data_IF_019027812280
#
_entry.id   IF_019027812280
#
_cell.length_a   1.000
_cell.length_b   1.000
_cell.length_c   1.000
_cell.angle_alpha   90.00
_cell.angle_beta   90.00
_cell.angle_gamma   90.00
#
_symmetry.space_group_name_H-M   'P 1'
#
loop_
_entity.id
_entity.type
_entity.pdbx_description
1 polymer ?
#
# COMPACT_ATOMS: atom_id res chain seq x y z
N UNK A 1 2.56 -9.93 -7.67
CA UNK A 1 1.97 -9.55 -5.89
C UNK A 1 0.42 -8.69 -6.68
N UNK A 2 -0.83 -8.69 -6.40
CA UNK A 2 -1.87 -8.25 -7.55
C UNK A 2 -2.31 -7.14 -6.53
N UNK A 3 -2.42 -7.42 -5.17
CA UNK A 3 -3.12 -6.29 -4.48
C UNK A 3 -1.82 -6.05 -3.11
N UNK A 4 -1.72 -4.62 -2.93
CA UNK A 4 -1.01 -4.67 -1.31
C UNK A 4 -1.79 -5.26 -0.36
N UNK A 5 -0.53 -6.30 0.62
CA UNK A 5 -1.33 -6.79 1.71
C UNK A 5 -0.95 -5.37 3.01
N UNK A 6 -1.63 -5.64 3.66
CA UNK A 6 -1.96 -4.63 5.01
C UNK A 6 -1.19 -4.86 5.94
N UNK A 7 -0.55 -5.47 7.07
CA UNK A 7 0.46 -5.45 7.21
C UNK A 7 1.58 -5.43 6.71
N UNK A 8 2.18 -4.90 7.69
CA UNK A 8 3.90 -4.47 7.49
C UNK A 8 4.62 -5.99 7.49
N UNK A 9 5.51 -6.06 6.24
CA UNK A 9 6.21 -7.23 6.55
C UNK A 9 7.47 -7.00 7.56
N UNK A 10 7.78 -6.19 7.51
CA UNK A 10 8.65 -5.92 8.31
C UNK A 10 8.56 -5.86 9.81
N UNK A 11 7.75 -5.50 10.10
CA UNK A 11 7.15 -5.11 11.75
C UNK A 11 6.51 -6.47 12.11
N UNK A 12 5.85 -7.18 11.76
CA UNK A 12 5.43 -8.45 11.60
C UNK A 12 6.46 -9.33 11.98
N UNK A 13 7.93 -9.48 11.12
CA UNK A 13 9.00 -10.34 11.19
C UNK A 13 9.30 -9.87 12.64
N UNK A 14 10.04 -9.13 12.58
CA UNK A 14 10.43 -8.51 13.95
C UNK A 14 9.74 -8.84 14.84
N UNK A 15 8.49 -8.96 15.08
CA UNK A 15 7.01 -9.45 15.92
C UNK A 15 7.10 -10.54 16.81
N UNK A 16 7.01 -11.24 15.14
CA UNK A 16 7.41 -13.10 15.35
C UNK A 16 9.03 -13.08 15.65
N UNK A 17 10.14 -12.96 15.57
CA UNK A 17 10.87 -13.04 15.55
C UNK A 17 11.17 -12.75 17.43
N UNK A 18 10.84 -12.07 17.71
CA UNK A 18 10.48 -11.49 19.37
C UNK A 18 10.09 -12.52 20.38
N UNK A 19 8.93 -12.62 19.85
CA UNK A 19 7.94 -14.04 20.79
C UNK A 19 9.24 -15.44 20.61
N UNK A 20 9.33 -15.36 19.23
CA UNK A 20 10.37 -16.71 19.47
C UNK A 20 11.13 -16.86 20.19
N UNK A 21 12.31 -15.78 20.52
CA UNK A 21 13.62 -15.41 21.35
C UNK A 21 13.43 -15.22 22.43
N UNK A 22 12.19 -14.81 22.94
CA UNK A 22 11.72 -14.16 24.34
C UNK A 22 13.16 -13.70 24.91
N UNK A 23 13.24 -13.67 26.18
CA UNK A 23 14.22 -13.22 27.16
C UNK A 23 15.91 -13.15 26.40
N UNK A 24 15.77 -13.72 25.26
CA UNK A 24 17.20 -13.91 24.77
C UNK A 24 17.47 -13.30 23.66
N UNK A 25 16.01 -12.17 23.53
CA UNK A 25 16.58 -10.92 21.94
C UNK A 25 17.41 -10.09 22.15
N UNK A 26 18.34 -9.43 21.46
CA UNK A 26 18.91 -8.46 21.18
C UNK A 26 18.60 -7.07 21.76
N UNK A 27 18.99 -6.37 22.39
CA UNK A 27 18.46 -4.48 21.95
C UNK A 27 18.35 -4.58 20.35
N UNK A 28 16.67 -3.98 19.86
CA UNK A 28 16.80 -3.63 18.71
C UNK A 28 16.47 -1.76 18.50
N UNK A 29 16.82 -0.91 17.62
CA UNK A 29 16.46 0.40 17.38
C UNK A 29 16.51 0.81 16.36
N UNK A 30 15.81 0.45 15.52
CA UNK A 30 15.48 0.72 13.85
C UNK A 30 14.24 1.54 13.56
N UNK A 31 14.55 2.74 12.71
CA UNK A 31 14.13 2.77 11.70
C UNK A 31 13.57 2.73 10.43
N UNK A 32 12.67 2.80 10.13
CA UNK A 32 11.82 1.98 9.10
C UNK A 32 10.80 2.79 8.08
N UNK A 33 10.78 3.02 6.50
CA UNK A 33 9.80 4.07 5.86
C UNK A 33 9.04 2.76 5.22
N UNK A 34 7.62 3.14 5.84
CA UNK A 34 6.20 2.41 4.65
C UNK A 34 5.86 3.04 3.48
N UNK A 35 5.22 2.37 2.74
CA UNK A 35 4.09 2.86 1.86
C UNK A 35 3.86 4.43 2.59
N UNK A 36 3.39 5.15 1.55
CA UNK A 36 2.31 6.60 1.76
C UNK A 36 3.58 7.33 2.97
N UNK A 37 4.79 7.33 2.87
CA UNK A 37 5.85 7.76 4.01
C UNK A 37 5.35 8.13 5.36
N UNK A 38 4.95 6.70 5.81
CA UNK A 38 4.36 6.45 7.19
C UNK A 38 5.67 5.82 7.84
N UNK A 39 6.37 6.54 8.67
CA UNK A 39 7.76 6.08 9.23
C UNK A 39 7.63 5.26 10.61
N UNK A 40 8.19 4.56 10.63
CA UNK A 40 8.18 3.73 12.21
C UNK A 40 9.78 3.82 12.92
N UNK A 41 9.62 3.78 13.96
CA UNK A 41 10.61 3.80 15.13
C UNK A 41 10.42 2.76 16.03
N UNK A 42 11.30 1.89 16.08
CA UNK A 42 11.14 0.69 16.78
C UNK A 42 11.62 0.05 17.69
N UNK A 43 11.62 0.21 18.91
CA UNK A 43 12.64 0.16 19.99
C UNK A 43 12.32 -1.55 20.96
N UNK A 44 13.41 -2.19 21.07
CA UNK A 44 13.27 -3.11 22.26
C UNK A 44 14.11 -2.61 22.72
N UNK A 45 14.37 -2.64 24.48
CA UNK A 45 15.06 -2.93 25.36
C UNK A 45 15.29 -4.22 25.87
N UNK A 46 16.13 -4.68 26.05
CA UNK A 46 16.78 -5.65 27.16
C UNK A 46 16.35 -5.46 28.08
N UNK A 47 16.29 -4.78 28.98
CA UNK A 47 16.04 -4.26 30.35
C UNK A 47 13.96 -4.36 30.45
N UNK A 48 13.70 -4.93 29.52
CA UNK A 48 12.11 -4.93 29.23
C UNK A 48 11.89 -5.70 27.85
N UNK A 49 12.12 -6.48 27.89
CA UNK A 49 12.55 -7.36 26.72
C UNK A 49 11.13 -8.11 26.11
N UNK A 50 10.12 -7.84 27.03
CA UNK A 50 8.93 -8.27 26.66
C UNK A 50 7.76 -7.07 26.23
N UNK A 51 8.54 -5.99 26.22
CA UNK A 51 7.59 -4.32 25.87
C UNK A 51 8.49 -4.02 24.38
N UNK A 52 7.62 -3.64 23.69
CA UNK A 52 8.21 -3.05 22.31
C UNK A 52 7.54 -1.72 22.18
N UNK A 53 8.26 -1.10 22.04
CA UNK A 53 7.82 0.77 21.66
C UNK A 53 8.12 0.79 20.57
N UNK A 54 6.63 1.28 19.82
CA UNK A 54 6.82 1.79 18.68
C UNK A 54 6.16 3.08 18.39
N UNK A 55 7.23 3.81 17.87
CA UNK A 55 6.76 5.19 17.29
C UNK A 55 6.32 5.12 15.37
N UNK A 56 5.39 6.35 15.73
CA UNK A 56 4.79 6.13 14.63
C UNK A 56 4.55 7.63 13.67
N UNK A 57 5.24 7.79 13.14
CA UNK A 57 4.99 9.38 12.15
C UNK A 57 4.20 9.61 11.10
N UNK A 58 3.41 10.35 10.84
CA UNK A 58 1.83 10.08 9.55
C UNK A 58 3.06 11.12 8.75
N UNK A 59 2.72 11.09 7.14
CA UNK A 59 2.94 11.59 6.23
C UNK A 59 2.90 13.48 6.10
N UNK A 60 3.31 14.25 5.58
CA UNK A 60 2.99 15.81 6.04
C UNK A 60 1.30 15.74 5.57
N UNK A 61 0.77 16.55 6.54
CA UNK A 61 -0.79 16.81 5.99
C UNK A 61 -0.68 17.84 4.80
N UNK A 62 -1.36 18.01 4.26
CA UNK A 62 -2.20 18.98 3.52
C UNK A 62 -2.65 19.83 3.94
N UNK A 63 -2.85 21.36 3.58
CA UNK A 63 -3.73 22.60 4.63
C UNK A 63 -5.22 22.00 5.02
N UNK A 64 -6.10 21.16 3.52
CA UNK A 64 -6.98 21.00 3.58
C UNK A 64 -7.17 19.65 4.77
N UNK A 65 -6.27 18.95 4.87
CA UNK A 65 -6.33 17.85 5.74
C UNK A 65 -7.04 18.07 7.75
N UNK A 66 -7.97 17.36 7.96
CA UNK A 66 -8.47 17.41 9.34
C UNK A 66 -8.04 16.57 10.08
N UNK A 67 -7.00 17.49 11.16
CA UNK A 67 -5.62 16.39 11.89
C UNK A 67 -6.55 17.01 13.74
N UNK A 68 -6.94 16.15 14.46
CA UNK A 68 -6.55 16.59 15.70
C UNK A 68 -5.93 15.98 16.43
N UNK A 69 -5.12 16.80 17.15
CA UNK A 69 -3.53 16.70 17.62
C UNK A 69 -2.47 16.01 17.09
N UNK A 70 -2.44 16.19 15.84
CA UNK A 70 -1.41 15.85 14.23
C UNK A 70 -1.99 14.43 14.05
N UNK A 71 -3.28 14.11 14.28
CA UNK A 71 -3.97 12.74 14.19
C UNK A 71 -4.69 12.46 12.96
N UNK A 72 -5.26 11.81 12.48
CA UNK A 72 -6.50 11.57 11.90
C UNK A 72 -7.77 11.65 13.01
N UNK A 73 -9.19 12.25 12.52
CA UNK A 73 -10.22 11.71 13.50
C UNK A 73 -10.37 10.47 13.44
N UNK A 74 -10.46 10.14 15.21
CA UNK A 74 -10.68 8.82 15.37
C UNK A 74 -9.27 8.23 15.23
N UNK A 75 -8.03 8.04 15.30
CA UNK A 75 -7.44 7.56 15.14
C UNK A 75 -7.04 6.76 16.82
N UNK A 76 -6.83 7.48 17.99
CA UNK A 76 -6.82 7.04 19.09
C UNK A 76 -7.75 5.84 19.92
N UNK A 77 -9.40 6.62 19.13
CA UNK A 77 -10.19 5.26 19.78
C UNK A 77 -10.31 4.40 18.77
N UNK A 78 -9.56 4.09 17.34
CA UNK A 78 -9.37 2.89 16.74
C UNK A 78 -8.06 2.01 17.44
N UNK A 79 -6.65 2.78 17.57
CA UNK A 79 -6.16 2.34 18.46
C UNK A 79 -6.07 1.37 19.41
N UNK A 80 -7.44 1.93 20.31
CA UNK A 80 -7.72 1.76 21.87
C UNK A 80 -8.54 0.24 21.50
N UNK A 81 -9.55 0.19 20.44
CA UNK A 81 -10.41 -0.22 19.76
C UNK A 81 -9.84 -1.82 19.43
N UNK A 82 -8.53 -1.65 18.43
CA UNK A 82 -7.75 -2.42 17.88
C UNK A 82 -7.25 -2.83 18.85
N UNK A 83 -6.63 -2.44 19.90
CA UNK A 83 -5.17 -2.76 20.33
C UNK A 83 -5.02 -2.74 21.66
N UNK A 84 -5.96 -2.00 22.77
CA UNK A 84 -5.88 -1.57 23.75
C UNK A 84 -5.96 -2.95 25.73
N UNK A 85 -6.16 -4.10 24.69
CA UNK A 85 -5.84 -5.58 25.62
C UNK A 85 -4.07 -5.01 25.66
N UNK A 86 -3.76 -5.04 24.47
CA UNK A 86 -2.14 -5.51 25.24
C UNK A 86 -1.22 -3.68 24.42
N UNK A 87 -1.90 -3.05 23.75
CA UNK A 87 -1.02 -1.36 23.62
C UNK A 87 -1.69 -0.56 24.86
N UNK A 88 -0.38 0.40 25.41
CA UNK A 88 -0.47 1.41 26.13
C UNK A 88 0.21 2.51 24.87
N UNK A 89 -0.67 3.82 24.98
CA UNK A 89 -0.53 4.93 24.22
C UNK A 89 0.12 6.14 24.92
N UNK A 90 1.13 6.29 24.77
CA UNK A 90 1.95 7.16 25.54
C UNK A 90 1.51 8.66 25.03
N UNK A 91 1.54 9.60 26.57
CA UNK A 91 1.03 10.90 25.98
C UNK A 91 2.06 11.63 26.94
N UNK A 92 3.09 12.50 26.44
CA UNK A 92 2.56 12.91 24.81
C UNK A 92 3.41 12.01 24.37
N UNK A 93 3.60 11.51 23.01
CA UNK A 93 4.14 11.16 21.84
C UNK A 93 5.98 11.40 21.86
N UNK A 94 7.02 10.47 21.62
CA UNK A 94 8.44 10.82 21.73
C UNK A 94 8.64 12.00 20.62
N UNK A 95 9.43 12.68 20.59
CA UNK A 95 9.71 14.08 20.26
C UNK A 95 9.51 13.59 18.27
N UNK A 96 9.56 14.15 17.42
CA UNK A 96 9.24 13.90 15.75
C UNK A 96 8.28 13.29 15.22
N UNK A 97 7.22 11.95 16.29
CA UNK A 97 6.24 10.85 15.89
C UNK A 97 5.31 12.19 16.45
N UNK A 98 4.08 11.08 15.43
CA UNK A 98 2.86 11.45 16.23
C UNK A 98 2.01 10.83 17.01
N UNK A 99 2.15 9.76 17.17
CA UNK A 99 2.15 8.72 17.91
C UNK A 99 2.99 7.45 18.19
N UNK A 100 3.02 7.44 19.81
CA UNK A 100 3.79 6.30 20.60
C UNK A 100 3.39 5.44 21.57
N UNK A 101 3.70 4.18 21.06
CA UNK A 101 2.70 2.94 21.63
C UNK A 101 3.65 1.88 22.59
N UNK A 102 3.34 1.50 23.83
CA UNK A 102 3.93 0.42 24.48
C UNK A 102 3.01 -0.66 23.63
N UNK A 103 3.95 -1.61 23.25
CA UNK A 103 3.16 -2.94 22.98
C UNK A 103 4.05 -3.93 23.84
N UNK A 104 2.89 -4.29 25.15
CA UNK A 104 3.25 -5.43 26.08
C UNK A 104 3.12 -6.97 25.12
N UNK A 105 4.24 -7.89 25.46
CA UNK A 105 3.87 -9.07 24.44
C UNK A 105 3.73 -10.05 25.40
N UNK A 106 3.59 -9.83 26.62
CA UNK A 106 3.15 -10.75 27.80
C UNK A 106 1.47 -11.28 27.59
N UNK A 107 0.90 -9.82 27.06
CA UNK A 107 -0.74 -9.76 27.04
C UNK A 107 -0.92 -10.62 25.80
N UNK A 108 -0.12 -11.25 24.77
CA UNK A 108 -0.65 -11.87 24.14
C UNK A 108 -1.40 -13.13 24.29
N UNK A 109 -2.44 -13.84 23.57
CA UNK A 109 -2.29 -14.88 23.74
C UNK A 109 -1.31 -15.98 23.78
N UNK A 110 -2.29 -17.38 24.63
CA UNK A 110 -0.94 -18.45 24.53
C UNK A 110 -1.35 -19.35 23.70
N UNK A 111 -2.19 -19.27 22.64
CA UNK A 111 -2.91 -20.02 21.59
C UNK A 111 -1.86 -19.00 20.10
N UNK A 112 -1.69 -20.31 19.45
CA UNK A 112 -0.10 -19.96 18.32
C UNK A 112 -1.12 -19.15 17.22
N UNK A 113 -2.22 -19.57 16.72
CA UNK A 113 -3.12 -19.10 15.75
C UNK A 113 -3.56 -17.51 16.09
N UNK A 114 -4.13 -17.27 17.46
CA UNK A 114 -5.15 -16.04 17.64
C UNK A 114 -3.85 -15.12 17.85
N UNK A 115 -2.45 -16.02 18.36
CA UNK A 115 -1.41 -14.98 18.78
C UNK A 115 -0.90 -14.37 17.39
N UNK A 116 -0.83 -14.90 16.32
CA UNK A 116 -0.10 -14.69 15.14
C UNK A 116 -1.37 -13.79 14.52
N UNK A 117 -2.55 -13.82 14.61
CA UNK A 117 -3.87 -13.12 14.40
C UNK A 117 -3.73 -11.39 15.01
N UNK A 118 -3.22 -11.04 16.14
CA UNK A 118 -2.80 -10.02 17.09
C UNK A 118 -1.95 -9.30 16.62
N UNK A 119 -0.64 -10.61 16.47
CA UNK A 119 0.58 -9.84 15.70
C UNK A 119 0.68 -9.47 14.17
N UNK A 120 -0.63 -9.95 13.37
CA UNK A 120 -0.86 -9.32 12.30
C UNK A 120 -1.62 -8.38 12.36
N UNK A 121 -2.09 -7.71 13.45
CA UNK A 121 -3.17 -6.48 13.27
C UNK A 121 -2.11 -5.69 14.04
N UNK A 122 -1.22 -5.73 15.12
CA UNK A 122 -0.14 -4.81 15.47
C UNK A 122 0.66 -4.24 14.01
N UNK A 123 0.94 -5.21 13.30
CA UNK A 123 1.47 -4.80 12.21
C UNK A 123 0.91 -4.10 11.16
N UNK A 124 -0.40 -4.07 10.98
CA UNK A 124 -1.24 -3.35 10.27
C UNK A 124 -1.79 -1.71 10.73
N UNK A 125 -0.71 -1.43 11.89
CA UNK A 125 -1.27 -0.42 12.68
C UNK A 125 -1.31 0.89 11.94
N UNK A 126 -0.64 1.23 10.14
CA UNK A 126 -1.08 2.06 9.32
C UNK A 126 -2.17 2.19 8.75
N UNK A 127 -2.87 1.34 8.76
CA UNK A 127 -4.45 0.87 8.13
C UNK A 127 -5.45 1.28 9.25
N UNK A 128 -5.17 0.83 10.53
CA UNK A 128 -5.93 1.54 11.88
C UNK A 128 -5.74 2.94 11.96
N UNK A 129 -4.66 3.58 11.76
CA UNK A 129 -4.03 4.90 12.01
C UNK A 129 -4.85 6.07 10.57
N UNK A 130 -4.13 5.59 9.57
CA UNK A 130 -4.38 6.64 8.13
C UNK A 130 -6.36 6.26 7.76
N UNK A 131 -6.35 4.87 7.85
CA UNK A 131 -7.74 4.19 7.81
C UNK A 131 -9.25 4.51 9.10
N UNK A 132 -8.76 5.33 10.11
CA UNK A 132 -9.71 5.11 11.14
C UNK A 132 -10.63 6.45 10.62
N UNK A 133 -10.42 7.51 10.28
CA UNK A 133 -11.75 8.84 9.89
C UNK A 133 -12.47 8.24 8.14
N UNK A 134 -12.12 7.62 7.27
CA UNK A 134 -12.81 6.78 6.43
C UNK A 134 -13.99 5.54 7.25
N UNK A 135 -13.04 4.49 7.97
CA UNK A 135 -13.69 4.04 8.53
C UNK A 135 -14.56 4.05 9.22
N UNK A 136 -14.76 5.41 10.04
CA UNK A 136 -15.77 6.17 10.84
C UNK A 136 -16.93 6.55 10.06
N UNK A 137 -16.69 7.33 8.73
CA UNK A 137 -17.96 7.87 7.66
C UNK A 137 -18.49 6.15 6.92
N UNK A 138 -17.42 5.38 6.63
CA UNK A 138 -17.86 4.11 6.19
C UNK A 138 -18.35 3.66 6.99
N UNK A 139 -18.70 3.41 8.55
CA UNK A 139 -19.60 3.22 9.75
C UNK A 139 -20.92 3.59 9.51
N UNK A 140 -20.88 4.91 9.26
CA UNK A 140 -22.31 5.71 9.29
C UNK A 140 -23.29 5.20 7.91
N UNK A 141 -22.65 5.22 6.61
CA UNK A 141 -23.18 4.46 5.76
C UNK A 141 -23.51 3.02 5.63
N UNK A 142 -22.98 2.10 6.92
CA UNK A 142 -23.66 1.06 6.76
C UNK A 142 -24.34 0.69 8.06
N UNK A 143 -24.43 1.24 8.63
CA UNK A 143 -25.56 1.66 9.52
C UNK A 143 -27.04 2.61 9.19
N UNK A 144 -26.54 3.08 8.05
CA UNK A 144 -27.33 4.24 7.35
C UNK A 144 -27.95 5.16 8.20
N UNK A 145 -27.28 6.02 9.21
CA UNK A 145 -27.13 6.43 10.23
C UNK A 145 -26.38 8.33 9.35
N UNK A 146 -27.26 9.02 9.83
CA UNK A 146 -26.38 10.20 9.13
C UNK A 146 -25.22 10.83 9.66
N UNK A 147 -24.40 10.69 8.55
CA UNK A 147 -22.72 11.17 8.80
C UNK A 147 -22.40 12.47 9.99
N UNK A 148 -22.07 12.31 10.75
CA UNK A 148 -21.43 14.01 11.40
C UNK A 148 -21.47 14.90 10.36
N UNK A 149 -20.62 14.91 9.29
CA UNK A 149 -20.43 15.30 8.23
C UNK A 149 -21.12 15.03 6.90
N UNK A 150 -22.52 15.25 7.05
CA UNK A 150 -23.34 15.21 5.92
C UNK A 150 -23.20 16.00 4.93
N UNK A 151 -23.12 16.03 3.73
CA UNK A 151 -23.14 17.44 2.68
C UNK A 151 -21.80 18.18 3.21
N UNK A 152 -20.37 17.55 3.54
CA UNK A 152 -19.04 18.65 3.95
C UNK A 152 -18.11 17.83 3.25
N UNK A 153 -17.27 17.99 2.91
CA UNK A 153 -16.12 17.34 2.12
C UNK A 153 -15.19 17.01 3.44
N UNK A 154 -14.78 15.87 2.89
CA UNK A 154 -14.06 15.44 3.93
C UNK A 154 -12.41 15.22 3.16
N UNK A 155 -10.98 15.95 3.22
CA UNK A 155 -9.85 15.60 2.69
C UNK A 155 -8.80 15.11 3.73
N UNK A 156 -8.51 13.47 3.45
CA UNK A 156 -7.82 12.42 3.74
C UNK A 156 -6.40 12.58 3.20
N UNK A 157 -5.61 12.24 4.45
CA UNK A 157 -4.12 12.37 3.88
C UNK A 157 -3.63 10.80 3.58
N UNK A 158 -3.02 10.70 2.06
CA UNK A 158 -2.82 9.58 2.25
C UNK A 158 -1.23 9.24 1.17
N UNK A 159 -0.78 10.41 0.88
CA UNK A 159 0.32 10.83 0.07
C UNK A 159 1.34 12.03 1.11
N UNK A 160 2.42 12.57 0.99
CA UNK A 160 2.77 14.02 1.41
C UNK A 160 2.47 14.70 0.81
N UNK A 161 1.61 15.71 1.26
CA UNK A 161 0.76 17.05 0.54
C UNK A 161 -0.09 16.76 -0.78
N UNK A 162 -0.58 15.15 -0.67
CA UNK A 162 -1.35 14.98 -1.63
C UNK A 162 -2.75 14.09 -0.32
N UNK A 163 -3.56 14.81 -0.93
CA UNK A 163 -5.08 14.66 -0.35
C UNK A 163 -5.91 13.82 -1.57
N UNK A 164 -6.71 12.67 -0.87
CA UNK A 164 -8.30 12.27 -1.79
C UNK A 164 -8.99 12.11 -0.91
N UNK A 165 -10.73 13.03 -1.46
CA UNK A 165 -11.89 13.80 -1.10
C UNK A 165 -13.06 12.64 -0.87
N UNK A 166 -13.32 12.74 0.17
CA UNK A 166 -14.94 12.54 0.64
C UNK A 166 -15.81 12.95 0.83
N UNK A 167 -16.93 12.96 -0.24
CA UNK A 167 -17.79 13.53 -0.11
C UNK A 167 -19.51 12.54 0.30
N UNK A 168 -19.63 12.46 1.73
CA UNK A 168 -20.45 11.57 2.38
C UNK A 168 -22.26 12.44 2.32
N UNK A 169 -22.73 11.54 1.46
CA UNK A 169 -24.15 11.67 1.19
C UNK A 169 -24.99 10.84 1.95
N UNK A 170 -26.40 10.71 2.45
CA UNK A 170 -27.51 10.21 3.21
C UNK A 170 -27.37 8.71 2.90
N UNK A 171 -27.34 8.11 1.43
CA UNK A 171 -26.98 6.98 1.33
C UNK A 171 -26.10 6.42 0.28
N UNK A 172 -25.13 7.24 0.21
CA UNK A 172 -23.76 6.86 -0.49
C UNK A 172 -22.81 7.48 0.00
N UNK A 173 -21.34 7.21 -0.04
CA UNK A 173 -20.16 8.19 -0.14
C UNK A 173 -19.20 8.17 -1.17
N UNK A 174 -18.86 9.27 -1.84
CA UNK A 174 -18.03 9.30 -3.49
C UNK A 174 -17.16 9.55 -2.83
N UNK A 175 -15.75 8.87 -3.47
CA UNK A 175 -14.93 9.18 -3.03
C UNK A 175 -13.85 9.46 -4.08
N UNK A 176 -12.88 10.61 -3.89
CA UNK A 176 -12.64 11.52 -5.37
C UNK A 176 -11.05 11.12 -5.00
N UNK A 177 -10.19 10.89 -6.47
CA UNK A 177 -8.54 10.63 -6.11
C UNK A 177 -7.98 11.80 -7.10
N UNK A 178 -7.67 12.63 -7.03
CA UNK A 178 -6.57 13.36 -8.19
C UNK A 178 -5.52 12.64 -8.24
N UNK A 179 -5.22 12.37 -9.24
CA UNK A 179 -4.17 11.22 -10.05
C UNK A 179 -3.24 12.50 -10.12
N UNK A 180 -1.58 11.96 -9.56
CA UNK A 180 -0.12 12.68 -9.70
C UNK A 180 1.04 11.77 -9.74
N UNK A 181 1.46 11.75 -10.87
CA UNK A 181 2.67 11.20 -11.20
C UNK A 181 3.79 12.14 -11.63
N UNK A 182 4.95 12.05 -11.34
CA UNK A 182 5.82 12.99 -11.45
C UNK A 182 6.67 12.74 -12.77
N UNK A 183 6.99 11.36 -13.55
CA UNK A 183 7.39 10.85 -14.78
C UNK A 183 6.09 11.46 -15.55
N UNK A 184 6.52 11.82 -16.89
CA UNK A 184 5.81 12.09 -18.13
C UNK A 184 5.23 10.69 -18.55
N UNK A 185 6.03 9.49 -18.66
CA UNK A 185 6.02 7.86 -18.82
C UNK A 185 4.83 7.44 -17.86
N UNK A 186 4.77 7.81 -16.66
CA UNK A 186 3.75 7.38 -15.59
C UNK A 186 2.34 7.85 -15.84
N UNK A 187 2.66 9.42 -16.05
CA UNK A 187 1.26 10.05 -16.53
C UNK A 187 0.81 9.55 -17.50
N UNK A 188 1.15 9.29 -18.67
CA UNK A 188 1.08 8.58 -20.18
C UNK A 188 -0.19 6.84 -19.22
N UNK A 189 1.42 6.43 -18.80
CA UNK A 189 0.75 4.58 -18.69
C UNK A 189 -0.33 4.94 -17.41
N UNK A 190 -0.23 5.64 -16.52
CA UNK A 190 -1.23 5.67 -15.37
C UNK A 190 -2.78 6.25 -15.65
N UNK A 191 -2.81 6.72 -17.23
CA UNK A 191 -4.14 7.46 -17.71
C UNK A 191 -4.62 6.35 -18.83
N UNK A 192 -3.80 5.72 -19.34
CA UNK A 192 -4.13 4.69 -19.95
C UNK A 192 -4.64 3.54 -18.76
N UNK A 193 -4.39 3.38 -17.92
CA UNK A 193 -4.59 2.08 -17.14
C UNK A 193 -5.97 2.56 -16.27
N UNK A 194 -5.97 3.97 -15.86
CA UNK A 194 -7.04 4.25 -15.31
C UNK A 194 -8.30 4.50 -15.91
N UNK A 195 -8.56 4.99 -17.53
CA UNK A 195 -9.41 4.51 -18.32
C UNK A 195 -9.68 3.42 -18.36
N UNK A 196 -8.80 2.21 -18.81
CA UNK A 196 -9.42 0.70 -19.17
C UNK A 196 -9.85 0.26 -17.65
N UNK A 197 -9.16 0.64 -16.52
CA UNK A 197 -9.94 0.36 -15.38
C UNK A 197 -11.66 0.38 -15.16
N UNK A 198 -12.11 1.83 -15.96
CA UNK A 198 -13.17 2.33 -15.69
C UNK A 198 -14.23 1.20 -16.76
N UNK A 199 -13.47 1.28 -17.82
CA UNK A 199 -14.02 0.16 -19.14
C UNK A 199 -14.26 -0.83 -18.58
N UNK A 200 -13.34 -1.87 -17.86
CA UNK A 200 -13.17 -3.53 -17.44
C UNK A 200 -14.80 -3.41 -16.15
N UNK A 201 -14.86 -2.46 -15.67
CA UNK A 201 -16.45 -2.05 -14.63
C UNK A 201 -17.18 -2.45 -15.35
N UNK A 202 -17.61 -2.30 -16.44
CA UNK A 202 -18.59 -2.53 -17.10
C UNK A 202 -19.18 -3.99 -17.88
N UNK A 203 -18.20 -4.87 -17.16
CA UNK A 203 -18.53 -6.37 -17.14
C UNK A 203 -19.66 -6.58 -16.27
N UNK A 204 -20.05 -7.70 -16.84
CA UNK A 204 -21.66 -8.45 -15.91
C UNK A 204 -20.98 -9.02 -14.44
N UNK A 205 -20.24 -9.66 -14.53
CA UNK A 205 -19.05 -9.83 -13.05
C UNK A 205 -18.57 -8.76 -12.28
N UNK A 206 -18.62 -7.77 -12.33
CA UNK A 206 -18.39 -6.64 -11.24
C UNK A 206 -19.99 -5.87 -11.20
N UNK A 207 -21.14 -5.91 -11.86
CA UNK A 207 -22.21 -5.14 -11.31
C UNK A 207 -22.26 -4.90 -9.85
N UNK A 208 -21.55 -6.10 -8.92
CA UNK A 208 -21.68 -5.94 -7.41
C UNK A 208 -21.07 -4.72 -7.02
N UNK A 209 -19.97 -4.31 -7.74
CA UNK A 209 -18.77 -3.18 -7.18
C UNK A 209 -19.04 -2.00 -6.90
N UNK A 210 -18.55 -0.93 -6.50
CA UNK A 210 -18.62 0.11 -6.39
C UNK A 210 -18.64 0.80 -8.16
N UNK A 211 -19.37 2.16 -8.26
CA UNK A 211 -19.16 2.38 -9.07
C UNK A 211 -18.01 3.48 -9.24
N UNK A 212 -17.51 3.73 -10.43
CA UNK A 212 -16.00 3.89 -10.57
C UNK A 212 -16.34 4.76 -12.17
N UNK A 213 -15.29 5.99 -12.11
CA UNK A 213 -15.47 6.86 -12.88
C UNK A 213 -14.39 7.60 -12.80
N UNK A 214 -13.12 7.77 -14.52
CA UNK A 214 -12.09 8.71 -14.56
C UNK A 214 -12.98 9.69 -15.36
N UNK A 215 -12.34 11.23 -15.19
CA UNK A 215 -12.65 12.35 -15.24
C UNK A 215 -11.76 13.25 -15.65
N UNK A 216 -10.96 13.81 -16.81
CA UNK A 216 -9.72 14.67 -17.12
C UNK A 216 -9.90 15.57 -16.08
N UNK A 217 -11.60 16.20 -15.51
CA UNK A 217 -11.66 17.47 -14.73
C UNK A 217 -12.21 17.56 -13.55
N UNK A 218 -11.70 18.35 -12.98
CA UNK A 218 -12.33 17.54 -11.20
C UNK A 218 -13.81 17.66 -11.51
N UNK A 219 -14.57 16.81 -10.67
CA UNK A 219 -15.70 16.55 -10.27
C UNK A 219 -16.64 17.99 -9.90
N UNK A 220 -18.10 17.79 -9.83
CA UNK A 220 -18.46 18.64 -9.63
C UNK A 220 -18.48 18.68 -7.76
N UNK A 221 -18.39 17.66 -7.36
CA UNK A 221 -18.02 17.40 -5.55
C UNK A 221 -17.01 18.24 -5.14
N UNK A 222 -16.18 18.32 -5.87
CA UNK A 222 -14.82 19.29 -5.44
C UNK A 222 -14.69 20.48 -5.76
N UNK A 223 -16.34 21.14 -5.92
CA UNK A 223 -16.28 22.55 -6.18
C UNK A 223 -15.96 23.39 -5.12
N UNK A 224 -15.31 24.42 -5.14
CA UNK A 224 -14.75 24.94 -4.18
C UNK A 224 -13.01 24.59 -3.19
N UNK A 225 -12.77 23.22 -3.77
CA UNK A 225 -11.45 23.24 -3.59
C UNK A 225 -10.14 24.00 -3.55
N UNK A 226 -9.15 24.42 -3.00
CA UNK A 226 -8.27 24.77 -3.39
C UNK A 226 -7.68 24.55 -4.67
N UNK A 227 -6.88 24.74 -5.58
CA UNK A 227 -6.56 24.38 -7.22
C UNK A 227 -5.10 23.74 -6.67
N UNK A 228 -4.44 23.97 -5.47
CA UNK A 228 -3.21 23.77 -5.86
C UNK A 228 -3.47 21.89 -5.24
N UNK A 229 -4.71 22.08 -4.24
CA UNK A 229 -5.01 20.45 -3.94
C UNK A 229 -5.76 19.76 -4.53
N UNK A 230 -6.50 20.58 -6.19
CA UNK A 230 -6.98 20.00 -7.40
C UNK A 230 -6.14 19.78 -8.97
N UNK A 231 -4.53 19.85 -8.31
CA UNK A 231 -3.88 19.93 -9.64
C UNK A 231 -3.43 18.53 -9.66
N UNK A 232 -3.90 18.03 -11.31
CA UNK A 232 -3.87 16.19 -11.28
C UNK A 232 -3.46 15.93 -12.72
N UNK A 233 -2.43 15.33 -13.02
CA UNK A 233 -1.89 15.26 -14.08
C UNK A 233 -2.26 14.13 -15.00
N UNK A 234 -2.71 13.10 -14.58
CA UNK A 234 -3.40 11.84 -13.96
C UNK A 234 -4.90 11.91 -14.60
N UNK A 235 -5.41 12.54 -14.10
CA UNK A 235 -6.75 13.21 -14.17
C UNK A 235 -7.44 12.73 -12.35
N UNK A 236 -8.51 12.59 -12.48
CA UNK A 236 -9.67 12.28 -11.40
C UNK A 236 -10.11 10.70 -11.27
N UNK A 237 -9.87 10.47 -10.53
CA UNK A 237 -10.89 8.89 -10.34
C UNK A 237 -11.70 8.69 -9.32
N UNK A 238 -12.86 8.47 -9.65
CA UNK A 238 -14.30 8.68 -8.37
C UNK A 238 -14.95 7.32 -7.99
N UNK A 239 -14.92 7.34 -7.59
CA UNK A 239 -15.93 5.97 -6.78
C UNK A 239 -16.52 6.02 -6.00
N UNK A 240 -18.14 5.51 -6.19
CA UNK A 240 -19.28 5.62 -4.99
C UNK A 240 -19.76 4.08 -4.78
N UNK A 241 -19.46 4.32 -3.37
CA UNK A 241 -19.74 3.83 -2.35
C UNK A 241 -21.14 3.41 -1.89
N UNK A 242 -21.65 2.54 -1.71
CA UNK A 242 -22.81 1.95 -1.27
C UNK A 242 -23.30 1.33 0.00
N UNK A 243 -24.28 1.45 0.90
CA UNK A 243 -24.50 0.46 2.11
C UNK A 243 -23.84 -0.94 1.84
N UNK A 244 -24.46 -1.83 1.03
CA UNK A 244 -23.89 -2.84 0.06
C UNK A 244 -22.94 -3.38 0.37
N UNK A 245 -21.50 -2.29 0.20
CA UNK A 245 -20.30 -2.73 -0.07
C UNK A 245 -19.41 -2.29 1.11
N UNK A 246 -20.15 -2.15 2.12
CA UNK A 246 -19.16 -1.54 3.48
C UNK A 246 -20.36 -2.40 4.45
N UNK A 247 -21.46 -3.26 4.40
CA UNK A 247 -22.12 -4.23 5.32
C UNK A 247 -21.08 -4.81 6.15
N UNK A 248 -21.28 -5.59 7.03
CA UNK A 248 -20.95 -6.36 8.07
C UNK A 248 -19.14 -6.35 8.23
N UNK A 249 -18.70 -8.21 7.38
CA UNK A 249 -17.07 -7.86 7.58
C UNK A 249 -16.77 -7.14 6.41
N UNK A 250 -17.02 -6.37 5.37
CA UNK A 250 -16.59 -5.96 3.71
C UNK A 250 -16.68 -4.38 4.30
N UNK A 251 -16.82 -3.96 5.95
CA UNK A 251 -16.22 -2.56 5.92
C UNK A 251 -14.58 -2.36 6.01
N UNK A 252 -13.82 -3.07 7.08
CA UNK A 252 -12.48 -2.97 6.88
C UNK A 252 -11.59 -3.72 5.80
N UNK A 253 -12.44 -4.55 4.49
CA UNK A 253 -11.43 -4.52 3.04
C UNK A 253 -11.88 -3.43 2.31
N UNK A 254 -12.56 -2.93 2.84
CA UNK A 254 -13.38 -1.59 1.87
C UNK A 254 -12.78 -0.48 1.51
N UNK A 255 -12.18 -0.30 3.47
CA UNK A 255 -11.59 0.53 3.63
C UNK A 255 -10.27 0.88 3.65
N UNK A 256 -9.52 -0.43 3.39
CA UNK A 256 -8.09 -1.08 3.01
C UNK A 256 -7.69 -0.67 1.37
N UNK A 257 -8.96 -1.24 0.91
CA UNK A 257 -8.57 -0.99 -0.87
C UNK A 257 -8.88 0.38 -0.79
N UNK A 258 -9.44 1.01 -0.81
CA UNK A 258 -9.92 2.95 -1.11
C UNK A 258 -8.51 3.42 -0.23
N UNK A 259 -8.27 3.18 0.46
CA UNK A 259 -6.57 3.99 1.66
C UNK A 259 -5.40 3.26 0.63
N UNK A 260 -5.37 2.46 0.12
CA UNK A 260 -4.26 1.74 -0.85
C UNK A 260 -4.35 2.00 -2.72
N UNK A 261 -5.56 2.41 -2.86
CA UNK A 261 -5.82 2.46 -4.03
C UNK A 261 -4.92 3.48 -4.73
N UNK A 262 -4.32 4.59 -4.49
CA UNK A 262 -3.14 5.27 -5.31
C UNK A 262 -2.07 4.51 -5.61
N UNK A 263 -1.57 3.75 -4.09
CA UNK A 263 -0.43 2.96 -4.06
C UNK A 263 -0.37 1.66 -5.13
N UNK A 264 -1.53 1.15 -5.30
CA UNK A 264 -2.20 0.19 -6.34
C UNK A 264 -2.02 0.70 -7.62
N UNK A 265 -2.47 1.52 -8.08
CA UNK A 265 -2.38 2.08 -9.16
C UNK A 265 -0.53 2.66 -9.66
N UNK A 266 -0.06 3.24 -8.31
CA UNK A 266 1.51 3.90 -9.10
C UNK A 266 2.49 2.29 -9.21
N UNK A 267 2.21 1.34 -8.45
CA UNK A 267 2.67 0.20 -7.98
C UNK A 267 2.69 -0.90 -9.91
N UNK A 268 1.14 -0.44 -9.98
CA UNK A 268 0.94 -1.17 -11.83
C UNK A 268 1.47 -0.45 -12.50
N UNK A 269 1.31 0.75 -12.55
CA UNK A 269 2.15 1.39 -13.30
C UNK A 269 3.59 1.07 -13.54
N UNK A 270 4.64 0.94 -12.25
CA UNK A 270 5.54 0.65 -12.83
C UNK A 270 5.69 -0.73 -12.84
N UNK A 271 5.11 -1.91 -12.45
CA UNK A 271 5.14 -3.58 -13.24
C UNK A 271 4.57 -3.19 -14.37
N UNK A 272 4.10 -2.63 -15.36
CA UNK A 272 3.98 -2.56 -16.25
C UNK A 272 4.65 -1.47 -17.42
N UNK A 273 5.41 -0.58 -17.00
CA UNK A 273 6.91 -0.20 -17.26
C UNK A 273 7.67 -1.51 -17.64
N UNK A 274 7.70 -1.99 -16.59
CA UNK A 274 9.04 -3.12 -16.27
C UNK A 274 8.30 -4.28 -17.37
N UNK A 275 7.67 -4.06 -17.41
CA UNK A 275 6.85 -5.41 -18.44
C UNK A 275 7.19 -5.25 -20.12
N UNK A 276 7.26 -3.73 -20.51
CA UNK A 276 7.00 -3.39 -21.46
C UNK A 276 8.89 -2.98 -21.74
N UNK A 277 10.19 -3.07 -20.57
CA UNK A 277 11.51 -3.02 -20.86
C UNK A 277 11.64 -4.91 -20.98
N UNK A 278 10.83 -5.52 -20.53
CA UNK A 278 11.24 -7.01 -20.93
C UNK A 278 10.68 -7.47 -22.31
N UNK A 279 9.46 -7.20 -22.85
CA UNK A 279 9.05 -7.39 -24.31
C UNK A 279 10.26 -6.66 -25.14
N UNK A 280 10.41 -5.27 -24.87
CA UNK A 280 11.80 -4.61 -25.67
C UNK A 280 13.33 -5.46 -25.85
N UNK A 281 13.71 -5.69 -24.48
CA UNK A 281 14.57 -6.56 -24.98
C UNK A 281 14.79 -7.97 -25.41
N UNK A 282 13.47 -9.04 -25.11
CA UNK A 282 13.38 -9.93 -26.06
C UNK A 282 13.28 -9.35 -27.45
N UNK A 283 12.76 -8.43 -27.96
CA UNK A 283 12.06 -8.00 -29.46
C UNK A 283 13.96 -7.76 -30.02
N UNK A 284 14.65 -6.70 -29.44
CA UNK A 284 16.12 -7.04 -29.36
C UNK A 284 16.92 -8.14 -29.52
N UNK A 285 16.90 -8.85 -28.86
CA UNK A 285 17.62 -10.12 -28.77
C UNK A 285 17.08 -10.71 -30.04
N UNK A 286 16.07 -11.20 -30.17
CA UNK A 286 15.39 -11.46 -32.04
C UNK A 286 15.83 -10.83 -32.88
N UNK A 287 15.77 -9.22 -32.88
CA UNK A 287 16.81 -8.85 -34.07
C UNK A 287 18.05 -9.06 -34.35
N UNK A 288 18.98 -9.14 -32.95
CA UNK A 288 20.16 -9.62 -33.12
C UNK A 288 20.65 -11.24 -33.83
N UNK A 289 19.95 -11.78 -32.78
CA UNK A 289 19.82 -13.46 -33.34
C UNK A 289 19.72 -14.01 -34.62
N UNK A 290 18.20 -13.42 -34.78
CA UNK A 290 17.99 -13.82 -36.08
C UNK A 290 17.75 -12.86 -37.33
N UNK A 291 17.94 -11.29 -37.19
CA UNK A 291 18.41 -10.51 -38.19
C UNK A 291 20.11 -10.50 -38.65
N UNK A 292 20.47 -10.06 -37.45
CA UNK A 292 21.90 -9.38 -37.73
C UNK A 292 22.96 -10.58 -37.83
N UNK A 293 23.02 -11.60 -36.97
CA UNK A 293 23.48 -12.77 -36.51
C UNK A 293 23.23 -13.74 -38.20
N UNK A 294 22.23 -13.78 -38.55
CA UNK A 294 21.90 -14.31 -40.34
C UNK A 294 22.79 -13.41 -41.08
N UNK A 295 22.59 -12.24 -41.16
CA UNK A 295 23.18 -11.17 -42.15
C UNK A 295 24.56 -11.40 -42.30
N UNK A 296 25.20 -11.83 -40.96
CA UNK A 296 26.90 -12.00 -41.11
C UNK A 296 27.59 -13.20 -42.08
N UNK A 297 28.37 -12.21 -43.51
CA UNK A 297 28.97 -13.13 -44.05
C UNK A 297 30.19 -14.53 -43.12
N UNK A 298 29.40 -16.08 -43.77
CA UNK A 298 30.43 -16.98 -43.50
C UNK A 298 32.00 -16.58 -42.89
N UNK A 299 32.69 -15.51 -43.95
CA UNK A 299 33.72 -15.70 -43.45
C UNK A 299 34.45 -15.00 -41.76
N UNK A 300 32.92 -13.96 -41.60
CA UNK A 300 33.14 -13.28 -40.43
C UNK A 300 32.45 -13.90 -39.26
N UNK A 301 31.71 -15.56 -39.46
CA UNK A 301 31.74 -16.34 -38.66
C UNK A 301 32.42 -17.26 -37.99
N UNK A 302 33.40 -17.67 -39.38
CA UNK A 302 35.16 -18.27 -39.03
C UNK A 302 35.96 -17.15 -38.02
N UNK A 303 35.95 -16.06 -38.18
CA UNK A 303 36.69 -15.37 -37.44
C UNK A 303 36.23 -15.66 -35.79
N UNK A 304 35.34 -15.66 -35.46
CA UNK A 304 35.14 -15.35 -34.49
C UNK A 304 35.40 -16.55 -33.42
N UNK A 305 34.71 -17.99 -34.52
CA UNK A 305 35.17 -19.21 -33.99
C UNK A 305 37.28 -19.36 -34.18
N UNK A 306 37.82 -18.72 -34.28
CA UNK A 306 39.16 -19.14 -34.22
C UNK A 306 39.71 -18.32 -32.54
N UNK A 307 38.48 -17.26 -32.56
CA UNK A 307 38.88 -16.06 -31.40
C UNK A 307 38.58 -16.50 -30.06
N UNK A 308 37.34 -17.65 -30.11
CA UNK A 308 37.12 -18.17 -28.71
C UNK A 308 37.63 -19.01 -28.27
N UNK A 309 38.92 -19.90 -28.78
CA UNK A 309 39.77 -20.80 -28.41
C UNK A 309 39.97 -20.76 -27.08
N UNK A 310 39.26 -20.04 -25.63
CA UNK A 310 39.98 -20.16 -24.27
C UNK A 310 38.56 -19.65 -23.03
N UNK A 311 38.21 -20.53 -22.60
CA UNK A 311 37.78 -20.81 -21.80
C UNK A 311 36.90 -21.91 -21.69
N UNK A 312 37.19 -23.75 -21.50
CA UNK A 312 36.46 -24.46 -20.75
C UNK A 312 35.99 -24.31 -19.52
N UNK A 313 34.64 -24.09 -19.43
CA UNK A 313 34.20 -24.14 -17.74
C UNK A 313 33.54 -26.13 -17.94
N UNK A 314 34.66 -26.56 -17.29
CA UNK A 314 33.66 -27.98 -16.35
C UNK A 314 32.52 -27.84 -16.51
N UNK A 315 31.87 -28.78 -16.91
CA UNK A 315 30.61 -28.90 -16.51
C UNK A 315 30.36 -30.45 -15.82
N UNK A 316 30.08 -30.56 -14.87
CA UNK A 316 30.22 -31.46 -13.78
C UNK A 316 29.18 -32.49 -14.59
N UNK A 317 29.50 -33.86 -15.16
CA UNK A 317 28.55 -35.04 -15.38
C UNK A 317 27.92 -35.82 -14.16
N UNK A 318 26.36 -35.14 -14.12
CA UNK A 318 25.80 -36.42 -13.50
C UNK A 318 25.88 -37.58 -13.59
N UNK A 319 26.55 -38.42 -13.22
CA UNK A 319 26.91 -40.06 -13.71
C UNK A 319 25.35 -40.49 -13.22
N UNK A 320 24.48 -40.90 -13.99
CA UNK A 320 23.48 -41.98 -13.59
C UNK A 320 24.12 -43.54 -13.77
N UNK A 321 23.93 -43.88 -12.24
CA UNK A 321 24.30 -45.09 -12.06
C UNK A 321 23.47 -46.44 -11.70
N UNK A 322 22.99 -46.70 -12.81
CA UNK A 322 22.02 -48.03 -12.42
C UNK A 322 22.48 -49.32 -12.74
N UNK A 323 22.43 -50.02 -11.55
CA UNK A 323 22.03 -51.21 -11.31
C UNK A 323 22.45 -51.84 -9.88
N UNK A 324 21.09 -53.12 -9.75
CA UNK A 324 20.83 -53.49 -8.94
C UNK A 324 20.63 -53.10 -7.64
#
# INVERSE_FOLDING_TARGET
>A
MILLQSPSRFLLQILKDRVVSGDKGVDIDCHTVEFDDVRYHIQFSMRNPKVMVLSVALPLAPPEAILHDGLPLGAIDAIKAAYGAVVQILDPPKDCFDVTMKINLTKLPTDEEQRNVVLTRIASVREVVLGAPLKLLLRHLASKTVAPNVDKLVALVHRPNESFFLAPQADKVTVVYPMRFQDSIDIVLATSFLQEFVEARRTAALNNAPSCMWSPVPPLELKGVNADALDANAGFVTFVVFPRHVEGRKLDKTVWSLLTFHAYVSYHVKCSEGFMHTRMRRRVESLIQQALDRAKSDAEKLKKLVHGGSFRRLSMKHEGNSNH
#
